data_IF_575316126104
#
_entry.id   IF_575316126104
#
_cell.length_a   1.000
_cell.length_b   1.000
_cell.length_c   1.000
_cell.angle_alpha   90.00
_cell.angle_beta   90.00
_cell.angle_gamma   90.00
#
_symmetry.space_group_name_H-M   'P 1'
#
loop_
_entity.id
_entity.type
_entity.pdbx_description
1 polymer ?
#
# COMPACT_ATOMS: atom_id res chain seq x y z
N UNK A 1 -16.09 27.90 -34.01
CA UNK A 1 -15.70 26.85 -33.29
C UNK A 1 -16.48 26.46 -31.93
N UNK A 2 -17.90 26.26 -31.88
CA UNK A 2 -18.62 26.36 -30.78
C UNK A 2 -18.30 25.13 -30.34
N UNK A 3 -18.04 23.61 -30.35
CA UNK A 3 -17.89 22.74 -29.61
C UNK A 3 -16.56 22.35 -28.87
N UNK A 4 -15.81 23.73 -29.43
CA UNK A 4 -14.44 23.57 -29.04
C UNK A 4 -14.65 24.22 -27.50
N UNK A 5 -15.24 25.34 -27.28
CA UNK A 5 -15.67 25.80 -26.00
C UNK A 5 -16.59 25.48 -25.26
N UNK A 6 -17.77 24.85 -25.64
CA UNK A 6 -18.41 23.40 -25.09
C UNK A 6 -17.77 22.78 -24.00
N UNK A 7 -16.50 22.40 -24.81
CA UNK A 7 -15.94 21.08 -24.54
C UNK A 7 -14.98 21.88 -23.11
N UNK A 8 -14.72 22.91 -23.48
CA UNK A 8 -13.72 23.81 -22.64
C UNK A 8 -14.30 24.21 -21.57
N UNK A 9 -15.57 24.67 -21.44
CA UNK A 9 -16.12 24.88 -19.98
C UNK A 9 -16.94 23.57 -19.52
N UNK A 10 -17.01 22.56 -20.29
CA UNK A 10 -17.30 21.06 -19.09
C UNK A 10 -16.22 20.90 -18.28
N UNK A 11 -15.09 20.73 -19.08
CA UNK A 11 -13.55 20.58 -18.37
C UNK A 11 -13.58 21.63 -17.02
N UNK A 12 -13.50 22.68 -17.30
CA UNK A 12 -13.56 23.81 -16.02
C UNK A 12 -14.89 23.38 -15.24
N UNK A 13 -15.97 23.21 -15.75
CA UNK A 13 -16.81 22.81 -14.20
C UNK A 13 -16.70 21.57 -13.63
N UNK A 14 -16.12 20.60 -14.23
CA UNK A 14 -15.32 19.21 -13.81
C UNK A 14 -14.20 19.64 -12.77
N UNK A 15 -13.36 20.41 -13.35
CA UNK A 15 -12.15 20.73 -12.43
C UNK A 15 -12.66 21.17 -11.29
N UNK A 16 -13.44 22.24 -11.19
CA UNK A 16 -14.02 22.70 -10.26
C UNK A 16 -14.66 22.14 -8.99
N UNK A 17 -15.83 20.89 -9.46
CA UNK A 17 -16.23 20.50 -9.15
C UNK A 17 -15.36 19.29 -8.24
N UNK A 18 -14.27 18.57 -8.96
CA UNK A 18 -13.32 17.76 -8.14
C UNK A 18 -12.90 18.74 -7.41
N UNK A 19 -12.49 19.93 -7.63
CA UNK A 19 -11.18 21.07 -6.48
C UNK A 19 -12.22 20.70 -5.12
N UNK A 20 -13.49 20.79 -5.13
CA UNK A 20 -14.76 21.27 -4.25
C UNK A 20 -14.63 20.08 -3.82
N UNK A 21 -15.33 19.04 -4.46
CA UNK A 21 -15.17 17.46 -3.79
C UNK A 21 -13.87 17.19 -2.62
N UNK A 22 -12.75 17.34 -3.61
CA UNK A 22 -11.06 17.43 -2.60
C UNK A 22 -11.27 18.29 -0.98
N UNK A 23 -11.46 19.49 -1.22
CA UNK A 23 -12.07 20.05 -0.25
C UNK A 23 -13.12 20.00 0.96
N UNK A 24 -13.86 19.50 0.68
CA UNK A 24 -14.98 18.58 1.01
C UNK A 24 -14.72 17.62 2.01
N UNK A 25 -13.89 16.39 0.76
CA UNK A 25 -13.54 15.13 1.54
C UNK A 25 -12.01 15.50 1.95
N UNK A 26 -10.80 16.01 2.48
CA UNK A 26 -9.51 16.20 2.98
C UNK A 26 -9.87 17.25 4.48
N UNK A 27 -10.81 15.89 4.92
CA UNK A 27 -10.74 16.03 6.66
C UNK A 27 -8.83 14.99 7.17
N UNK A 28 -8.38 16.11 7.60
CA UNK A 28 -7.04 15.48 8.36
C UNK A 28 -6.89 14.78 9.33
N UNK A 29 -7.74 14.49 9.75
CA UNK A 29 -8.20 14.08 11.31
C UNK A 29 -8.60 12.33 10.71
N UNK A 30 -9.37 12.52 9.74
CA UNK A 30 -9.63 10.86 8.66
C UNK A 30 -8.55 10.69 8.34
N UNK A 31 -7.04 11.06 8.17
CA UNK A 31 -6.01 10.80 7.37
C UNK A 31 -5.39 9.70 8.10
N UNK A 32 -5.05 10.07 9.33
CA UNK A 32 -4.53 9.50 10.79
C UNK A 32 -5.49 8.11 10.67
N UNK A 33 -6.70 8.12 11.34
CA UNK A 33 -7.51 7.16 11.33
C UNK A 33 -7.59 6.32 10.06
N UNK A 34 -7.34 6.43 9.11
CA UNK A 34 -7.26 5.63 7.65
C UNK A 34 -5.89 4.97 7.78
N UNK A 35 -4.65 5.61 8.05
CA UNK A 35 -3.70 5.31 8.14
C UNK A 35 -3.29 4.03 9.23
N UNK A 36 -4.35 4.02 10.10
CA UNK A 36 -4.15 3.43 11.51
C UNK A 36 -4.66 2.31 11.10
N UNK A 37 -6.03 2.58 10.11
CA UNK A 37 -6.70 1.38 9.53
C UNK A 37 -5.98 0.56 8.79
N UNK A 38 -5.34 1.07 8.00
CA UNK A 38 -4.61 0.42 6.88
C UNK A 38 -3.29 -0.55 7.58
N UNK A 39 -2.94 0.11 8.51
CA UNK A 39 -1.35 -0.61 9.07
C UNK A 39 -2.18 -1.75 9.74
N UNK A 40 -3.16 -1.55 10.58
CA UNK A 40 -3.92 -2.39 11.83
C UNK A 40 -4.19 -3.96 10.32
N UNK A 41 -4.43 -3.84 9.55
CA UNK A 41 -4.77 -4.57 8.12
C UNK A 41 -3.66 -5.51 7.62
N UNK A 42 -3.01 -4.74 7.41
CA UNK A 42 -1.43 -4.67 6.64
C UNK A 42 -0.69 -6.07 8.05
N UNK A 43 -0.51 -5.57 9.29
CA UNK A 43 0.07 -5.95 10.16
C UNK A 43 -0.71 -7.70 10.44
N UNK A 44 -2.08 -7.54 10.16
CA UNK A 44 -2.71 -8.98 10.39
C UNK A 44 -3.23 -9.64 9.12
N UNK A 45 -2.56 -9.46 7.87
CA UNK A 45 -2.78 -10.13 6.85
C UNK A 45 -2.39 -11.19 6.47
N UNK A 46 -1.67 -11.97 7.33
CA UNK A 46 -1.53 -13.31 7.58
C UNK A 46 -2.72 -14.41 7.83
N UNK A 47 -2.91 -13.52 8.98
CA UNK A 47 -4.45 -13.52 9.85
C UNK A 47 -5.41 -14.06 9.49
N UNK A 48 -5.98 -12.59 7.98
CA UNK A 48 -6.98 -12.12 7.90
C UNK A 48 -6.99 -13.04 6.24
N UNK A 49 -5.38 -13.71 5.62
CA UNK A 49 -5.02 -14.00 4.64
C UNK A 49 -6.12 -15.77 5.08
N UNK A 50 -5.27 -16.35 6.19
CA UNK A 50 -5.69 -17.92 6.67
C UNK A 50 -7.39 -17.58 7.23
N UNK A 51 -8.34 -17.03 7.65
CA UNK A 51 -9.11 -17.39 8.29
C UNK A 51 -10.57 -17.02 7.24
N UNK A 52 -10.26 -15.90 6.32
CA UNK A 52 -11.25 -15.62 4.74
C UNK A 52 -11.32 -17.27 4.34
N UNK A 53 -12.34 -16.40 3.44
CA UNK A 53 -13.45 -16.80 2.32
C UNK A 53 -12.19 -16.85 1.41
N UNK A 54 -12.55 -17.96 0.15
CA UNK A 54 -12.02 -18.07 -1.00
C UNK A 54 -11.90 -16.74 -1.46
N UNK A 55 -12.84 -15.79 -1.96
CA UNK A 55 -13.26 -14.87 -2.94
C UNK A 55 -12.25 -13.89 -1.69
N UNK A 56 -12.34 -13.39 -0.39
CA UNK A 56 -11.18 -12.78 0.00
C UNK A 56 -9.68 -13.00 0.19
N UNK A 57 -9.73 -14.00 0.02
CA UNK A 57 -7.91 -14.84 -0.39
C UNK A 57 -7.54 -14.20 -1.48
N UNK A 58 -8.48 -14.44 -3.02
CA UNK A 58 -8.13 -13.63 -3.93
C UNK A 58 -7.88 -12.16 -3.90
N UNK A 59 -8.80 -11.43 -3.21
CA UNK A 59 -8.76 -9.78 -3.30
C UNK A 59 -7.52 -9.38 -2.55
N UNK A 60 -7.17 -10.02 -1.66
CA UNK A 60 -5.40 -9.88 -0.70
C UNK A 60 -4.75 -10.56 -1.96
N UNK A 61 -4.56 -11.94 -2.74
CA UNK A 61 -3.47 -11.89 -3.54
C UNK A 61 -3.26 -10.97 -4.46
N UNK A 62 -4.67 -10.70 -5.06
CA UNK A 62 -4.32 -9.33 -6.17
C UNK A 62 -4.35 -8.08 -5.54
N UNK A 63 -3.84 -7.89 -3.81
CA UNK A 63 -3.65 -6.63 -3.85
C UNK A 63 -1.87 -6.64 -3.91
N UNK A 64 -1.52 -7.62 -2.98
CA UNK A 64 -0.10 -7.84 -3.21
C UNK A 64 0.31 -7.88 -4.53
N UNK A 65 -0.20 -8.21 -5.52
CA UNK A 65 -0.12 -8.50 -7.00
C UNK A 65 -0.43 -8.00 -7.64
N UNK A 66 -0.28 -6.90 -8.24
CA UNK A 66 -1.07 -5.91 -8.92
C UNK A 66 -0.99 -6.02 -10.74
N UNK A 67 -0.31 -7.36 -11.33
CA UNK A 67 -0.15 -7.66 -12.23
C UNK A 67 -0.76 -8.93 -12.60
N UNK A 68 -1.46 -9.02 -13.96
CA UNK A 68 -2.15 -10.67 -14.08
C UNK A 68 -0.83 -12.06 -13.75
N UNK A 69 -1.74 -13.40 -13.37
CA UNK A 69 -0.65 -14.23 -13.15
C UNK A 69 -0.47 -14.61 -14.14
N UNK A 70 0.60 -15.05 -15.36
CA UNK A 70 1.03 -15.50 -16.34
C UNK A 70 1.40 -16.47 -15.98
N UNK A 71 1.26 -17.73 -17.19
CA UNK A 71 1.27 -18.76 -17.04
C UNK A 71 1.77 -19.07 -18.03
N UNK A 72 3.41 -19.28 -18.07
CA UNK A 72 4.78 -19.68 -19.44
C UNK A 72 4.70 -21.15 -19.54
N UNK A 73 3.88 -22.03 -19.43
CA UNK A 73 3.53 -23.19 -19.98
C UNK A 73 4.37 -24.04 -18.75
N UNK A 74 5.41 -23.50 -17.59
CA UNK A 74 6.56 -24.44 -17.23
C UNK A 74 6.42 -23.47 -15.64
N UNK A 75 5.65 -22.62 -15.48
CA UNK A 75 6.00 -21.60 -14.52
C UNK A 75 4.51 -20.62 -14.10
N UNK A 76 4.20 -20.40 -12.67
CA UNK A 76 3.25 -19.23 -12.95
C UNK A 76 4.05 -18.10 -12.01
N UNK A 77 4.43 -17.17 -12.92
CA UNK A 77 4.95 -15.65 -12.06
C UNK A 77 4.23 -14.78 -11.86
N UNK A 78 3.80 -14.02 -10.66
CA UNK A 78 3.50 -12.76 -10.61
C UNK A 78 4.71 -11.90 -11.15
N UNK A 79 4.48 -10.87 -12.11
CA UNK A 79 5.48 -10.11 -12.84
C UNK A 79 5.83 -8.98 -11.62
N UNK A 80 5.63 -9.02 -10.61
CA UNK A 80 5.69 -7.91 -9.84
C UNK A 80 5.19 -7.67 -8.45
N UNK A 81 5.62 -7.53 -6.86
CA UNK A 81 5.43 -7.21 -6.17
C UNK A 81 4.66 -5.89 -5.59
N UNK A 82 3.32 -5.35 -5.08
CA UNK A 82 3.33 -4.29 -4.63
C UNK A 82 4.23 -3.40 -4.24
N UNK A 83 4.70 -2.07 -4.63
CA UNK A 83 5.74 -1.52 -4.64
C UNK A 83 5.97 -1.16 -3.29
N UNK A 84 4.19 -0.45 -2.54
CA UNK A 84 4.68 -0.38 -1.03
C UNK A 84 4.64 -1.59 -0.44
N UNK A 85 4.42 -2.85 -0.23
CA UNK A 85 5.19 -4.11 0.09
C UNK A 85 6.62 -4.42 0.45
N UNK A 86 7.34 -4.06 -1.01
CA UNK A 86 8.30 -3.91 -1.18
C UNK A 86 9.04 -2.80 -0.66
N UNK A 87 8.74 -1.81 -0.06
CA UNK A 87 9.23 -0.62 0.55
C UNK A 87 8.69 -1.41 2.54
N UNK A 88 7.71 -2.16 2.37
CA UNK A 88 7.98 -2.21 4.45
C UNK A 88 8.68 -3.53 4.46
N UNK A 89 9.04 -4.28 3.08
CA UNK A 89 9.67 -5.35 3.67
C UNK A 89 11.92 -5.03 3.60
N UNK A 90 11.92 -3.52 3.10
CA UNK A 90 13.08 -3.16 3.33
C UNK A 90 13.55 -2.72 4.78
N UNK A 91 12.23 -1.24 4.71
CA UNK A 91 12.44 -0.85 6.27
C UNK A 91 12.57 -1.77 7.18
N UNK A 92 11.77 -3.21 7.43
CA UNK A 92 11.59 -4.08 7.97
C UNK A 92 13.37 -4.72 8.42
N UNK A 93 13.48 -5.03 7.15
CA UNK A 93 15.28 -5.76 7.00
C UNK A 93 16.25 -4.49 7.65
N UNK A 94 16.11 -3.31 7.35
CA UNK A 94 16.91 -2.38 8.13
C UNK A 94 16.77 -2.13 9.29
N UNK A 95 15.42 -1.89 9.97
CA UNK A 95 15.28 -2.36 11.47
C UNK A 95 15.91 -3.92 12.02
N UNK A 96 16.05 -4.95 11.61
CA UNK A 96 16.65 -6.43 12.13
C UNK A 96 17.75 -5.52 11.89
N UNK A 97 18.60 -5.09 11.10
CA UNK A 97 19.92 -5.07 10.97
C UNK A 97 20.20 -4.37 11.80
N UNK A 98 20.06 -2.89 11.93
CA UNK A 98 19.79 -2.08 13.61
C UNK A 98 19.93 -2.59 14.96
N UNK A 99 18.99 -3.80 14.75
CA UNK A 99 18.62 -3.93 16.12
C UNK A 99 19.86 -5.37 16.28
N UNK A 100 20.22 -5.82 15.53
CA UNK A 100 21.34 -6.89 15.83
C UNK A 100 22.61 -6.12 16.23
N UNK A 101 23.04 -5.00 15.10
CA UNK A 101 24.09 -3.73 16.02
C UNK A 101 24.41 -3.52 17.44
N UNK A 102 22.77 -3.25 17.74
CA UNK A 102 23.25 -2.69 19.12
C UNK A 102 22.82 -3.79 20.24
N UNK A 103 22.48 -5.32 19.78
CA UNK A 103 22.28 -6.13 20.30
C UNK A 103 24.20 -6.46 20.32
N UNK A 104 24.96 -6.32 19.73
CA UNK A 104 26.18 -6.76 19.59
C UNK A 104 26.92 -5.99 20.53
N UNK A 105 26.65 -4.59 20.27
CA UNK A 105 27.46 -3.49 20.41
C UNK A 105 27.01 -3.61 22.67
N UNK A 106 25.81 -3.91 22.84
CA UNK A 106 25.56 -4.09 23.92
C UNK A 106 26.14 -5.03 25.08
N UNK A 107 26.56 -6.36 24.04
CA UNK A 107 27.33 -7.54 24.56
C UNK A 107 28.85 -7.30 24.67
N UNK A 108 29.47 -6.20 23.79
CA UNK A 108 30.68 -5.57 24.17
C UNK A 108 30.74 -4.29 25.20
N UNK A 109 30.00 -4.14 26.09
CA UNK A 109 30.36 -3.21 27.20
C UNK A 109 30.76 -4.10 27.92
N UNK A 110 31.96 -4.16 28.34
CA UNK A 110 32.49 -4.86 29.87
C UNK A 110 32.02 -4.65 31.24
N UNK A 111 31.30 -4.98 32.41
CA UNK A 111 30.87 -5.05 32.77
C UNK A 111 31.88 -4.82 33.81
N UNK A 112 32.23 -3.78 34.56
CA UNK A 112 33.42 -3.59 35.22
C UNK A 112 32.74 -3.77 36.97
#
# INVERSE_FOLDING_TARGET
MIIKAQYKQKIEILENELHSCLIATRNPEKVDDRLNKALSVISNLSLLYQSSSVEAKRKIISSIYPENLEFTGIDYRTNRVNSILSSISLISNRLYDLNNEKMIKKQLIPVW
#
